data_IF_637094743963
#
_entry.id   IF_637094743963
#
_cell.length_a   1.000
_cell.length_b   1.000
_cell.length_c   1.000
_cell.angle_alpha   90.00
_cell.angle_beta   90.00
_cell.angle_gamma   90.00
#
_symmetry.space_group_name_H-M   'P 1'
#
loop_
_entity.id
_entity.type
_entity.pdbx_description
1 polymer ?
#
# COMPACT_ATOMS: atom_id res chain seq x y z
N UNK A 1 33.65 -3.30 23.84
CA UNK A 1 32.71 -4.21 24.30
C UNK A 1 32.35 -5.08 23.28
N UNK A 2 32.05 -6.59 23.79
CA UNK A 2 31.47 -7.43 22.51
C UNK A 2 30.04 -7.01 22.46
N UNK A 3 29.96 -6.94 20.89
CA UNK A 3 28.72 -6.72 20.05
C UNK A 3 27.77 -7.68 20.23
N UNK A 4 27.20 -8.38 21.55
CA UNK A 4 26.16 -9.48 21.58
C UNK A 4 25.22 -9.13 20.08
N UNK A 5 24.85 -9.61 19.01
CA UNK A 5 23.93 -9.93 18.36
C UNK A 5 23.01 -10.84 18.39
N UNK A 6 22.54 -11.15 18.97
CA UNK A 6 21.21 -12.47 18.41
C UNK A 6 21.22 -12.37 16.97
N UNK A 7 21.70 -13.62 16.67
CA UNK A 7 21.55 -14.29 15.16
C UNK A 7 20.24 -15.04 15.62
N UNK A 8 19.21 -14.08 15.63
CA UNK A 8 17.94 -14.65 15.30
C UNK A 8 16.86 -14.28 13.91
N UNK A 9 16.56 -14.96 13.53
CA UNK A 9 15.37 -14.54 12.46
C UNK A 9 14.75 -13.69 12.95
N UNK A 10 14.09 -12.44 12.31
CA UNK A 10 12.53 -11.70 12.78
C UNK A 10 11.65 -12.63 12.45
N UNK A 11 11.05 -12.76 13.75
CA UNK A 11 9.37 -13.38 13.61
C UNK A 11 8.06 -12.57 12.73
N UNK A 12 8.41 -13.02 11.51
CA UNK A 12 7.15 -12.08 10.74
C UNK A 12 5.65 -12.54 10.68
N UNK A 13 4.56 -11.95 10.74
CA UNK A 13 3.35 -12.18 10.86
C UNK A 13 2.85 -11.27 9.66
N UNK A 14 1.36 -12.24 9.09
CA UNK A 14 1.27 -12.14 7.67
C UNK A 14 -0.06 -11.27 8.11
N UNK A 15 -0.67 -10.51 7.21
CA UNK A 15 -1.98 -9.76 7.64
C UNK A 15 -2.82 -9.15 6.11
N UNK A 16 -3.79 -8.84 6.22
CA UNK A 16 -4.83 -8.63 4.83
C UNK A 16 -4.67 -9.71 3.88
N UNK A 17 -5.36 -9.16 3.11
CA UNK A 17 -5.78 -10.46 1.80
C UNK A 17 -6.07 -9.61 0.49
N UNK A 18 -5.07 -9.69 -0.31
CA UNK A 18 -5.02 -9.55 -2.03
C UNK A 18 -6.26 -10.05 -2.42
N UNK A 19 -7.34 -8.90 -3.42
CA UNK A 19 -7.90 -9.48 -4.56
C UNK A 19 -6.96 -10.32 -5.61
N UNK A 20 -7.59 -11.05 -6.52
CA UNK A 20 -8.41 -11.97 -5.85
C UNK A 20 -7.80 -13.51 -5.26
N UNK A 21 -6.04 -13.05 -5.65
CA UNK A 21 -5.74 -14.57 -5.30
C UNK A 21 -5.63 -14.73 -3.20
N UNK A 22 -6.08 -13.86 -2.45
CA UNK A 22 -6.34 -14.12 -1.19
C UNK A 22 -5.18 -14.07 -0.45
N UNK A 23 -3.84 -13.87 -1.27
CA UNK A 23 -2.41 -13.88 -0.54
C UNK A 23 -2.15 -12.51 0.68
N UNK A 24 -1.46 -12.50 1.03
CA UNK A 24 -0.93 -11.62 2.21
C UNK A 24 -0.88 -10.14 1.73
N UNK A 25 -1.35 -9.23 1.90
CA UNK A 25 -1.21 -7.78 1.70
C UNK A 25 -0.32 -7.27 2.52
N UNK A 26 0.56 -7.48 3.93
CA UNK A 26 1.44 -7.21 4.27
C UNK A 26 2.36 -8.35 4.71
N UNK A 27 3.09 -8.19 5.81
CA UNK A 27 4.00 -8.69 6.86
C UNK A 27 4.31 -7.47 7.87
N UNK A 28 4.24 -7.89 9.14
CA UNK A 28 5.41 -7.17 9.90
C UNK A 28 5.71 -8.18 11.46
N UNK A 29 6.82 -7.35 11.89
CA UNK A 29 7.08 -8.63 12.99
C UNK A 29 6.38 -7.98 14.32
N UNK A 30 5.99 -8.81 15.03
CA UNK A 30 5.28 -8.42 16.23
C UNK A 30 5.86 -7.25 17.21
N UNK A 31 5.06 -6.26 17.73
CA UNK A 31 5.73 -5.37 18.38
C UNK A 31 6.30 -6.19 19.46
N UNK A 32 5.86 -6.57 20.47
CA UNK A 32 6.35 -7.77 21.53
C UNK A 32 7.67 -8.04 21.26
N UNK A 33 7.94 -8.30 20.25
CA UNK A 33 9.76 -8.95 19.71
C UNK A 33 10.67 -7.65 19.54
N UNK A 34 9.88 -6.23 19.59
CA UNK A 34 11.02 -5.01 19.48
C UNK A 34 11.63 -4.98 20.53
N UNK A 35 12.91 -4.39 20.44
CA UNK A 35 14.01 -3.96 21.81
C UNK A 35 14.16 -2.42 21.40
N UNK A 36 13.35 -1.89 20.37
CA UNK A 36 13.50 -0.47 20.37
C UNK A 36 12.11 0.25 20.04
N UNK A 37 11.53 1.69 20.40
CA UNK A 37 10.43 2.10 19.48
C UNK A 37 10.42 2.67 18.22
N UNK A 38 10.67 2.09 17.63
CA UNK A 38 11.00 2.60 16.40
C UNK A 38 10.86 1.11 14.96
N UNK A 39 9.82 2.07 14.21
CA UNK A 39 9.28 0.98 13.15
C UNK A 39 9.60 1.27 11.94
N UNK A 40 10.21 0.26 11.10
CA UNK A 40 10.72 0.63 9.40
C UNK A 40 9.45 0.00 8.62
N UNK A 41 8.79 1.12 7.94
CA UNK A 41 7.60 0.86 7.27
C UNK A 41 8.49 0.97 5.99
N UNK A 42 8.16 -0.32 4.95
CA UNK A 42 8.06 -0.45 3.67
C UNK A 42 7.03 -0.54 2.94
N UNK A 43 6.55 0.47 2.59
CA UNK A 43 5.35 0.47 1.72
C UNK A 43 5.08 0.40 0.27
N UNK A 44 6.28 0.23 -0.35
CA UNK A 44 6.70 0.42 -1.64
C UNK A 44 7.57 -1.45 -2.26
N UNK A 45 8.17 -2.19 -1.08
CA UNK A 45 8.94 -3.57 -1.43
C UNK A 45 7.14 -4.61 -2.20
N UNK A 46 6.52 -3.83 -2.28
CA UNK A 46 5.29 -5.33 -2.83
C UNK A 46 5.48 -5.71 -4.51
N UNK A 47 5.07 -7.45 -4.12
CA UNK A 47 5.63 -8.02 -5.58
C UNK A 47 4.58 -9.11 -5.94
N UNK A 48 3.68 -9.19 -5.15
CA UNK A 48 2.65 -9.75 -5.57
C UNK A 48 1.34 -9.47 -6.08
N UNK A 49 2.13 -9.08 -7.16
CA UNK A 49 0.98 -8.54 -8.56
C UNK A 49 -0.62 -9.79 -9.01
N UNK A 50 -1.65 -9.51 -8.62
CA UNK A 50 -2.50 -10.29 -9.67
C UNK A 50 -2.08 -10.33 -10.99
N UNK A 51 -2.63 -11.48 -11.39
CA UNK A 51 -2.31 -11.50 -13.12
C UNK A 51 -3.34 -10.59 -14.11
N UNK A 52 -4.59 -10.41 -13.20
CA UNK A 52 -5.56 -9.51 -13.64
C UNK A 52 -4.99 -7.76 -13.29
N UNK A 53 -4.04 -7.34 -12.52
CA UNK A 53 -3.22 -5.90 -12.58
C UNK A 53 -1.92 -6.38 -13.79
N UNK A 54 -1.45 -7.44 -13.36
CA UNK A 54 -0.42 -7.58 -14.65
C UNK A 54 -0.91 -7.16 -16.54
N UNK A 55 -1.89 -8.04 -16.52
CA UNK A 55 -2.74 -7.72 -18.13
C UNK A 55 -2.99 -6.36 -18.34
N UNK A 56 -3.54 -5.43 -17.52
CA UNK A 56 -3.92 -4.38 -17.59
C UNK A 56 -2.50 -3.47 -17.93
N UNK A 57 -1.34 -3.53 -17.52
CA UNK A 57 -0.23 -3.06 -17.60
C UNK A 57 -0.12 -3.00 -19.13
N UNK A 58 0.72 -1.92 -19.51
CA UNK A 58 0.88 -1.63 -20.79
C UNK A 58 2.10 -1.99 -21.67
N UNK A 59 2.98 -2.12 -20.39
CA UNK A 59 4.83 -2.62 -20.63
C UNK A 59 5.01 -3.18 -18.84
N UNK A 60 4.25 -4.81 -18.84
CA UNK A 60 4.37 -4.82 -17.32
C UNK A 60 5.70 -5.13 -16.77
N UNK A 61 6.88 -5.31 -18.04
CA UNK A 61 8.01 -5.81 -17.15
C UNK A 61 8.64 -4.21 -16.79
N UNK A 62 8.79 -3.25 -17.68
CA UNK A 62 9.24 -1.67 -17.15
C UNK A 62 8.38 -0.72 -16.35
N UNK A 63 7.30 -1.35 -16.02
CA UNK A 63 6.08 -0.51 -15.01
C UNK A 63 6.28 -1.13 -13.15
N UNK A 64 6.42 -2.36 -13.76
CA UNK A 64 6.93 -3.32 -12.22
C UNK A 64 8.50 -2.60 -11.64
N UNK A 65 8.95 -2.70 -12.58
CA UNK A 65 10.53 -1.93 -12.21
C UNK A 65 10.35 -0.44 -11.21
N UNK A 66 9.47 0.11 -12.35
CA UNK A 66 9.09 1.56 -11.89
C UNK A 66 8.78 2.10 -10.88
N UNK A 67 7.70 0.55 -10.44
CA UNK A 67 6.55 0.75 -9.38
C UNK A 67 7.19 0.65 -8.07
N UNK A 68 8.15 -0.15 -7.85
CA UNK A 68 9.05 -1.01 -7.04
C UNK A 68 10.58 -0.30 -6.28
N UNK A 69 10.11 -0.15 -4.85
CA UNK A 69 11.52 0.44 -4.22
C UNK A 69 12.41 -0.88 -4.22
N UNK A 70 12.88 -2.01 -5.25
CA UNK A 70 13.51 -2.75 -5.31
C UNK A 70 14.67 -3.44 -3.97
N UNK A 71 14.16 -4.09 -3.82
CA UNK A 71 14.83 -5.03 -2.72
C UNK A 71 15.26 -4.24 -1.35
N UNK A 72 14.29 -3.04 -0.83
CA UNK A 72 13.68 -2.29 -0.03
C UNK A 72 13.48 -3.30 1.32
N UNK A 73 12.72 -4.33 1.01
CA UNK A 73 12.52 -5.64 2.28
C UNK A 73 13.57 -6.00 2.84
N UNK A 74 14.81 -6.17 2.11
CA UNK A 74 16.13 -7.14 2.46
C UNK A 74 16.85 -6.22 3.15
N UNK A 75 16.96 -4.67 2.96
CA UNK A 75 17.69 -4.22 3.50
C UNK A 75 17.12 -3.85 4.71
N UNK A 76 15.78 -3.39 4.81
CA UNK A 76 14.79 -3.01 6.08
C UNK A 76 15.14 -4.25 7.16
N UNK A 77 15.13 -5.64 6.83
CA UNK A 77 15.37 -6.93 7.12
C UNK A 77 16.44 -6.96 7.79
N UNK A 78 17.82 -6.47 7.12
CA UNK A 78 18.85 -6.90 7.56
C UNK A 78 18.86 -5.47 9.42
N UNK A 79 18.34 -3.86 8.43
CA UNK A 79 18.85 -2.98 9.54
C UNK A 79 17.66 -3.85 10.75
N UNK A 80 16.27 -4.30 10.84
CA UNK A 80 15.63 -4.64 12.02
C UNK A 80 16.14 -5.79 12.71
N UNK A 81 17.05 -6.76 12.58
CA UNK A 81 17.89 -7.93 12.82
C UNK A 81 19.01 -7.02 13.50
N UNK A 82 19.93 -5.87 12.86
CA UNK A 82 20.76 -5.45 13.58
C UNK A 82 20.44 -4.38 14.37
N UNK A 83 19.76 -3.67 14.57
CA UNK A 83 18.83 -2.74 15.60
C UNK A 83 18.18 -3.46 16.90
N UNK A 84 17.08 -4.01 16.14
CA UNK A 84 15.91 -5.03 16.91
C UNK A 84 14.58 -3.99 16.43
N UNK A 85 14.70 -2.96 15.71
CA UNK A 85 13.59 -2.60 14.89
C UNK A 85 12.29 -3.20 14.94
N UNK A 86 11.40 -2.70 14.85
CA UNK A 86 9.94 -3.82 14.62
C UNK A 86 9.86 -3.72 12.70
N UNK A 87 9.48 -4.16 12.35
CA UNK A 87 9.22 -3.68 10.98
C UNK A 87 8.27 -3.99 10.15
N UNK A 88 7.39 -3.14 9.32
CA UNK A 88 6.35 -3.74 8.80
C UNK A 88 6.39 -3.66 7.21
N UNK A 89 6.14 -4.82 6.46
CA UNK A 89 6.54 -5.00 4.97
C UNK A 89 5.28 -5.20 4.27
N UNK A 90 4.90 -3.68 3.33
CA UNK A 90 3.51 -4.17 1.83
C UNK A 90 4.29 -5.76 1.08
N UNK A 91 3.54 -6.53 1.06
CA UNK A 91 3.25 -6.88 -0.08
C UNK A 91 2.24 -6.89 -1.46
N UNK A 92 1.46 -6.34 -1.24
CA UNK A 92 0.82 -5.34 -2.24
C UNK A 92 1.03 -4.37 -3.26
N UNK A 93 1.61 -4.63 -4.05
CA UNK A 93 2.71 -3.80 -5.02
C UNK A 93 1.41 -2.45 -5.14
N UNK A 94 2.46 -1.19 -5.51
CA UNK A 94 1.87 0.29 -5.40
C UNK A 94 1.19 0.65 -6.39
N UNK A 95 1.40 -0.49 -7.66
CA UNK A 95 0.40 -0.74 -8.54
C UNK A 95 -0.73 -0.64 -8.55
N UNK A 96 -1.59 -1.61 -7.48
CA UNK A 96 -3.06 -1.58 -6.60
C UNK A 96 -2.83 -0.37 -6.21
N UNK A 97 -2.46 0.06 -5.03
CA UNK A 97 -2.65 0.98 -4.19
C UNK A 97 -1.14 1.72 -3.50
N UNK A 98 -0.82 2.96 -3.55
CA UNK A 98 0.30 3.43 -2.48
C UNK A 98 0.27 4.06 -1.42
N UNK A 99 0.74 3.03 -0.61
CA UNK A 99 0.06 3.24 0.94
C UNK A 99 1.27 4.18 1.47
N UNK A 100 2.23 4.93 0.38
CA UNK A 100 2.38 6.55 0.74
C UNK A 100 1.17 7.11 0.10
N UNK A 101 0.57 7.32 0.40
CA UNK A 101 -0.55 8.23 -0.65
C UNK A 101 -1.47 9.02 0.17
N UNK A 102 -2.15 10.02 0.51
CA UNK A 102 -3.22 9.80 1.27
C UNK A 102 -4.47 9.38 0.60
N UNK A 103 -5.22 9.60 1.22
CA UNK A 103 -6.76 8.46 0.95
C UNK A 103 -7.42 9.89 -0.10
N UNK A 104 -7.18 10.73 0.06
CA UNK A 104 -7.63 12.01 -0.89
C UNK A 104 -7.01 12.72 -2.17
N UNK A 105 -5.72 11.37 -2.38
CA UNK A 105 -4.96 12.06 -3.50
C UNK A 105 -5.37 10.89 -4.21
N UNK A 106 -6.65 10.85 -4.84
CA UNK A 106 -6.95 10.38 -6.06
C UNK A 106 -7.18 11.07 -7.13
N UNK A 107 -6.25 11.42 -8.49
CA UNK A 107 -6.64 11.79 -9.75
C UNK A 107 -8.48 10.93 -10.46
N UNK A 108 -9.47 11.92 -10.51
CA UNK A 108 -10.73 11.27 -10.79
C UNK A 108 -10.84 11.42 -11.99
N UNK A 109 -9.59 12.04 -12.45
CA UNK A 109 -9.82 12.35 -14.12
C UNK A 109 -9.37 10.78 -14.99
N UNK A 110 -8.45 9.77 -14.16
CA UNK A 110 -7.93 8.67 -14.47
C UNK A 110 -9.24 7.73 -14.35
N UNK A 111 -9.98 7.60 -13.21
CA UNK A 111 -11.13 6.85 -13.66
C UNK A 111 -12.19 7.15 -14.06
N UNK A 112 -12.43 5.79 -15.11
CA UNK A 112 -13.00 5.47 -16.48
C UNK A 112 -14.61 6.30 -15.61
N UNK A 113 -15.53 6.93 -17.14
CA UNK A 113 -16.69 7.45 -16.29
C UNK A 113 -16.89 8.15 -15.32
N UNK A 114 -15.68 8.28 -14.27
CA UNK A 114 -16.01 9.65 -13.00
C UNK A 114 -15.74 10.97 -13.54
N UNK A 115 -15.31 11.38 -15.08
CA UNK A 115 -15.23 12.26 -15.82
C UNK A 115 -16.14 12.87 -16.40
N UNK A 116 -17.04 11.77 -16.89
CA UNK A 116 -18.20 11.83 -17.16
C UNK A 116 -19.45 12.83 -16.30
N UNK A 117 -19.49 11.90 -14.69
CA UNK A 117 -20.11 13.29 -13.65
C UNK A 117 -19.46 14.20 -13.63
N UNK A 118 -18.00 14.22 -13.47
CA UNK A 118 -17.94 15.83 -13.27
C UNK A 118 -18.13 16.88 -14.13
N UNK A 119 -18.37 16.70 -15.29
CA UNK A 119 -18.78 18.06 -16.34
C UNK A 119 -20.09 17.55 -16.23
N UNK A 120 -21.00 17.62 -15.41
CA UNK A 120 -22.30 18.01 -15.53
C UNK A 120 -22.18 19.17 -14.59
N UNK A 121 -22.67 20.53 -14.58
CA UNK A 121 -22.37 21.09 -14.51
C UNK A 121 -23.15 21.60 -13.18
N UNK A 122 -22.89 21.53 -11.40
CA UNK A 122 -23.41 21.48 -10.35
C UNK A 122 -23.75 23.19 -10.64
N UNK A 123 -24.69 23.50 -11.19
CA UNK A 123 -24.48 25.01 -11.23
C UNK A 123 -25.21 25.42 -9.64
N UNK A 124 -23.71 25.69 -8.63
CA UNK A 124 -23.75 26.35 -7.98
C UNK A 124 -24.52 27.84 -7.95
N UNK A 125 -25.90 27.79 -7.34
CA UNK A 125 -26.51 28.99 -7.60
C UNK A 125 -26.15 29.19 -5.61
N UNK A 126 -25.63 30.09 -5.23
CA UNK A 126 -25.16 29.98 -3.89
C UNK A 126 -25.49 30.17 -2.78
N UNK A 127 -25.35 30.14 -1.39
CA UNK A 127 -26.07 29.68 -0.46
C UNK A 127 -25.94 28.42 0.19
N UNK A 128 -25.51 28.02 1.54
CA UNK A 128 -24.96 26.94 2.03
C UNK A 128 -26.65 25.84 2.17
N UNK A 129 -26.21 24.75 1.56
CA UNK A 129 -26.43 23.73 2.46
C UNK A 129 -26.25 22.30 1.42
N UNK A 130 -25.07 21.25 1.73
CA UNK A 130 -24.92 19.89 1.31
C UNK A 130 -25.98 19.26 1.81
N UNK A 131 -26.97 18.98 0.48
CA UNK A 131 -28.23 17.49 0.51
C UNK A 131 -27.58 16.92 -0.19
N UNK A 132 -27.32 15.18 0.30
CA UNK A 132 -27.49 14.60 0.08
C UNK A 132 -28.80 13.98 -0.20
N UNK A 133 -28.47 13.20 -1.09
CA UNK A 133 -30.04 12.87 -1.91
C UNK A 133 -29.89 11.51 -2.77
N UNK A 134 -29.53 10.10 -2.78
CA UNK A 134 -30.07 8.87 -3.46
C UNK A 134 -30.25 8.32 -2.43
N UNK A 135 -31.99 7.68 -2.07
CA UNK A 135 -32.54 7.01 -1.62
C UNK A 135 -33.63 6.85 -2.36
N UNK A 136 -34.63 6.09 -2.67
CA UNK A 136 -36.11 5.82 -3.11
C UNK A 136 -35.85 6.27 -4.91
N UNK A 137 -36.02 5.09 -5.47
CA UNK A 137 -36.65 4.90 -6.81
C UNK A 137 -37.97 4.88 -6.99
N UNK A 138 -38.28 4.91 -8.20
CA UNK A 138 -39.77 3.85 -8.95
C UNK A 138 -38.90 3.80 -10.02
#
# INVERSE_FOLDING_TARGET
MPVTQSCGAIKMEAGGRLWPNSSPAFRYSPISSASMPVILAVPHAGRSYPEEIIRQMRDPQSSMLKLEDRFVDKLATKIARETGAAILIAEAPRAMIDLNRNVDDVDWGMVRGWAEKARTPVTLIGGREAVWGWFHGA
#
